data_IF_758186736871
#
_entry.id   IF_758186736871
#
_cell.length_a   1.000
_cell.length_b   1.000
_cell.length_c   1.000
_cell.angle_alpha   90.00
_cell.angle_beta   90.00
_cell.angle_gamma   90.00
#
_symmetry.space_group_name_H-M   'P 1'
#
loop_
_entity.id
_entity.type
_entity.pdbx_description
1 polymer ?
#
# COMPACT_ATOMS: atom_id res chain seq x y z
N UNK A 1 -15.21 10.08 15.79
CA UNK A 1 -15.35 9.46 14.64
C UNK A 1 -14.33 8.00 14.43
N UNK A 2 -15.25 6.87 14.07
CA UNK A 2 -13.87 5.86 14.58
C UNK A 2 -14.69 4.87 12.79
N UNK A 3 -13.22 4.64 12.38
CA UNK A 3 -13.23 3.58 10.73
C UNK A 3 -13.16 2.21 11.39
N UNK A 4 -13.84 1.12 11.24
CA UNK A 4 -13.49 -0.59 11.50
C UNK A 4 -12.35 -0.87 9.93
N UNK A 5 -11.65 -0.92 10.32
CA UNK A 5 -10.50 -1.30 9.10
C UNK A 5 -9.92 -2.28 9.17
N UNK A 6 -9.26 -3.07 8.37
CA UNK A 6 -8.12 -4.26 8.45
C UNK A 6 -7.17 -4.02 7.69
N UNK A 7 -6.19 -4.26 8.76
CA UNK A 7 -4.60 -4.62 8.26
C UNK A 7 -4.56 -6.09 7.64
N UNK A 8 -4.31 -6.14 6.01
CA UNK A 8 -4.23 -7.23 5.41
C UNK A 8 -2.69 -7.72 5.30
N UNK A 9 -1.80 -7.05 5.58
CA UNK A 9 -0.60 -7.84 5.69
C UNK A 9 0.35 -7.98 7.26
N UNK A 10 1.48 -7.89 7.33
CA UNK A 10 2.12 -7.91 8.56
C UNK A 10 1.93 -6.29 9.18
N UNK A 11 2.73 -6.06 10.40
CA UNK A 11 2.73 -4.96 11.18
C UNK A 11 3.77 -3.91 10.48
N UNK A 12 4.66 -4.81 9.92
CA UNK A 12 5.77 -3.84 9.49
C UNK A 12 6.61 -4.81 8.18
N UNK A 13 7.06 -4.38 7.58
CA UNK A 13 7.99 -4.89 6.27
C UNK A 13 7.41 -5.98 5.45
N UNK A 14 8.18 -6.42 4.40
CA UNK A 14 7.13 -6.99 3.42
C UNK A 14 6.29 -8.20 3.38
N UNK A 15 6.92 -8.60 4.42
CA UNK A 15 6.27 -10.10 4.32
C UNK A 15 4.67 -10.05 5.26
N UNK A 16 3.93 -11.44 5.43
CA UNK A 16 3.06 -11.23 5.35
C UNK A 16 2.72 -11.14 7.33
N UNK A 17 3.83 -11.52 8.30
CA UNK A 17 4.00 -10.98 9.29
C UNK A 17 5.13 -10.72 9.90
N UNK A 18 5.46 -9.99 10.73
CA UNK A 18 6.36 -9.40 11.57
C UNK A 18 6.25 -9.14 13.12
N UNK A 19 6.17 -10.51 13.81
CA UNK A 19 6.28 -10.66 15.22
C UNK A 19 6.87 -11.74 15.80
N UNK A 20 8.42 -11.78 15.17
CA UNK A 20 9.66 -12.84 15.47
C UNK A 20 9.28 -14.35 14.99
N UNK A 21 7.77 -14.24 14.53
CA UNK A 21 7.91 -15.91 13.64
C UNK A 21 7.48 -15.92 12.39
N UNK A 22 8.11 -16.31 11.28
CA UNK A 22 7.58 -16.19 9.79
C UNK A 22 6.22 -16.45 9.54
N UNK A 23 4.84 -16.75 10.39
CA UNK A 23 3.26 -17.10 10.19
C UNK A 23 2.90 -16.27 11.30
N UNK A 24 1.47 -16.28 10.49
CA UNK A 24 0.50 -15.62 11.26
C UNK A 24 0.13 -15.58 12.48
N UNK A 25 0.02 -15.04 13.16
CA UNK A 25 -0.48 -15.12 14.54
C UNK A 25 -2.24 -15.21 14.33
N UNK A 26 -2.84 -14.45 13.21
CA UNK A 26 -4.16 -14.13 12.74
C UNK A 26 -4.64 -15.56 12.56
N UNK A 27 -5.95 -15.73 13.08
CA UNK A 27 -6.97 -17.12 11.90
C UNK A 27 -6.80 -16.40 10.36
N UNK A 28 -6.34 -17.72 9.76
CA UNK A 28 -6.62 -17.69 7.75
C UNK A 28 -8.04 -17.11 7.81
N UNK A 29 -8.86 -17.97 8.37
CA UNK A 29 -10.66 -17.41 8.01
C UNK A 29 -10.78 -16.13 8.79
N UNK A 30 -9.76 -15.12 9.82
CA UNK A 30 -10.12 -14.01 9.89
C UNK A 30 -10.29 -13.06 8.80
N UNK A 31 -8.69 -13.25 7.95
CA UNK A 31 -8.01 -12.81 7.02
C UNK A 31 -8.98 -12.70 5.96
N UNK A 32 -9.05 -14.00 5.69
CA UNK A 32 -10.11 -14.12 4.30
C UNK A 32 -11.74 -13.77 4.30
N UNK A 33 -12.26 -13.42 6.31
CA UNK A 33 -13.14 -12.61 5.86
C UNK A 33 -13.38 -11.53 5.69
N UNK A 34 -12.10 -10.33 6.00
CA UNK A 34 -11.53 -9.03 5.88
C UNK A 34 -11.24 -9.01 4.15
N UNK A 35 -10.76 -10.08 3.73
CA UNK A 35 -10.16 -9.76 2.16
C UNK A 35 -11.63 -9.77 1.24
N UNK A 36 -12.44 -10.36 1.78
CA UNK A 36 -13.96 -10.32 0.83
C UNK A 36 -14.65 -8.97 1.04
N UNK A 37 -14.29 -7.96 2.27
CA UNK A 37 -14.57 -6.72 2.54
C UNK A 37 -14.02 -5.76 1.53
N UNK A 38 -12.73 -6.07 0.86
CA UNK A 38 -11.82 -5.01 0.58
C UNK A 38 -12.71 -4.01 -0.14
N UNK A 39 -12.16 -2.71 0.43
CA UNK A 39 -13.10 -1.50 -0.20
C UNK A 39 -12.68 -0.98 -1.61
N UNK A 40 -11.66 -1.03 -1.93
CA UNK A 40 -11.09 -0.91 -3.67
C UNK A 40 -11.98 -1.65 -4.24
N UNK A 41 -12.62 -2.90 -4.29
CA UNK A 41 -12.99 -3.69 -4.78
C UNK A 41 -14.69 -3.71 -4.64
N UNK A 42 -14.86 -3.41 -3.83
CA UNK A 42 -16.50 -2.72 -3.42
C UNK A 42 -16.70 -1.60 -3.99
N UNK A 43 -16.10 -0.74 -3.89
CA UNK A 43 -16.62 0.85 -4.37
C UNK A 43 -15.65 0.62 -5.99
N UNK A 44 -14.79 -0.28 -6.78
CA UNK A 44 -14.95 -0.64 -8.30
C UNK A 44 -16.10 -1.12 -8.61
N UNK A 45 -17.06 -1.93 -8.23
CA UNK A 45 -18.02 -3.02 -8.61
C UNK A 45 -19.24 -1.43 -7.83
N UNK A 46 -19.61 -0.49 -7.52
CA UNK A 46 -20.17 0.63 -7.05
C UNK A 46 -20.01 1.29 -8.19
N UNK A 47 -18.66 1.87 -8.56
CA UNK A 47 -18.56 2.32 -10.06
C UNK A 47 -19.13 2.47 -11.00
N UNK A 48 -19.05 0.81 -11.34
CA UNK A 48 -19.46 0.14 -12.81
C UNK A 48 -21.09 -0.31 -12.84
N UNK A 49 -21.73 -0.87 -11.53
CA UNK A 49 -23.07 -1.25 -11.53
C UNK A 49 -23.79 0.52 -12.03
N UNK A 50 -23.24 1.69 -11.49
CA UNK A 50 -23.63 2.94 -11.70
C UNK A 50 -23.33 3.59 -13.09
N UNK A 51 -22.15 3.04 -13.54
CA UNK A 51 -22.00 3.87 -15.23
C UNK A 51 -20.97 4.75 -14.51
N UNK A 52 -20.82 5.07 -13.65
CA UNK A 52 -19.09 6.00 -13.67
C UNK A 52 -17.99 6.22 -13.96
N UNK A 53 -17.71 4.76 -13.99
CA UNK A 53 -16.38 3.95 -14.88
C UNK A 53 -17.01 3.09 -15.70
N UNK A 54 -16.25 2.63 -16.36
CA UNK A 54 -16.19 1.44 -17.86
C UNK A 54 -14.95 0.79 -17.29
N UNK A 55 -14.84 -0.75 -16.98
CA UNK A 55 -14.05 -1.88 -16.99
C UNK A 55 -12.54 -1.32 -17.36
N UNK A 56 -12.31 -0.43 -18.55
CA UNK A 56 -11.47 -0.18 -19.01
C UNK A 56 -10.87 1.28 -18.44
N UNK A 57 -11.56 1.94 -18.16
CA UNK A 57 -10.97 2.82 -16.91
C UNK A 57 -10.63 2.34 -15.94
N UNK A 58 -11.12 1.69 -15.19
CA UNK A 58 -10.59 0.73 -14.01
C UNK A 58 -9.12 0.75 -14.20
N UNK A 59 -8.68 -0.31 -15.49
CA UNK A 59 -7.72 -1.00 -16.01
C UNK A 59 -6.98 0.54 -16.08
N UNK A 60 -7.15 1.54 -16.14
CA UNK A 60 -6.31 2.70 -17.03
C UNK A 60 -5.87 3.55 -15.70
N UNK A 61 -6.41 3.06 -14.87
CA UNK A 61 -6.42 4.01 -13.53
C UNK A 61 -5.18 3.12 -12.55
N UNK A 62 -5.11 1.70 -12.76
CA UNK A 62 -4.46 0.96 -12.23
C UNK A 62 -2.88 1.03 -12.73
N UNK A 63 -3.02 0.90 -14.11
CA UNK A 63 -1.90 0.42 -14.93
C UNK A 63 -1.25 2.12 -14.31
N UNK A 64 -1.72 3.03 -14.69
CA UNK A 64 -1.37 4.82 -13.95
C UNK A 64 -0.54 4.52 -12.64
N UNK A 65 -1.31 4.31 -11.77
CA UNK A 65 -0.79 3.94 -10.52
C UNK A 65 0.52 2.93 -10.52
N UNK A 66 0.49 2.14 -11.32
CA UNK A 66 2.09 0.85 -11.03
C UNK A 66 2.84 1.64 -12.23
N UNK A 67 2.90 2.40 -13.00
CA UNK A 67 3.75 3.50 -13.70
C UNK A 67 4.40 4.27 -13.05
N UNK A 68 3.79 5.37 -12.07
CA UNK A 68 3.85 6.10 -10.98
C UNK A 68 4.84 5.78 -10.18
N UNK A 69 3.98 4.27 -9.56
CA UNK A 69 5.41 3.69 -8.50
C UNK A 69 6.27 3.13 -9.13
N UNK A 70 6.07 2.76 -10.26
CA UNK A 70 7.82 1.98 -10.93
C UNK A 70 8.89 3.78 -11.43
N UNK A 71 8.04 4.53 -11.52
CA UNK A 71 8.78 5.45 -11.89
C UNK A 71 9.39 6.00 -10.51
N UNK A 72 9.10 6.06 -9.46
CA UNK A 72 9.18 6.73 -8.34
C UNK A 72 10.16 5.85 -7.83
N UNK A 73 10.24 4.23 -7.53
CA UNK A 73 11.00 3.09 -7.39
C UNK A 73 12.31 3.99 -8.07
N UNK A 74 12.25 3.49 -9.55
CA UNK A 74 13.78 4.12 -10.48
C UNK A 74 14.15 5.01 -10.32
N UNK A 75 13.29 6.14 -9.02
CA UNK A 75 14.09 7.60 -8.94
C UNK A 75 14.70 7.38 -7.70
N UNK A 76 14.08 6.70 -6.96
CA UNK A 76 14.74 6.27 -5.93
C UNK A 76 15.96 5.43 -5.97
N UNK A 77 15.97 4.66 -6.48
CA UNK A 77 17.15 3.67 -6.74
C UNK A 77 18.68 4.30 -7.02
N UNK A 78 18.14 5.21 -8.28
CA UNK A 78 19.19 6.18 -8.69
C UNK A 78 19.89 7.44 -8.05
N UNK A 79 19.57 7.53 -7.07
CA UNK A 79 19.55 8.71 -5.85
C UNK A 79 20.72 8.80 -5.51
N UNK A 80 21.64 9.35 -5.30
CA UNK A 80 23.06 9.21 -4.86
C UNK A 80 22.57 8.81 -3.07
N UNK A 81 23.62 8.27 -2.77
CA UNK A 81 23.02 8.12 -0.81
C UNK A 81 23.92 9.44 -0.11
N UNK A 82 22.66 10.06 0.86
CA UNK A 82 23.46 10.95 1.47
C UNK A 82 25.00 10.71 2.12
N UNK A 83 25.50 11.91 1.74
CA UNK A 83 27.20 12.93 2.16
C UNK A 83 27.09 12.69 3.89
N UNK A 84 28.06 12.38 3.96
CA UNK A 84 28.59 12.03 5.45
C UNK A 84 28.45 13.22 6.28
N UNK A 85 28.67 14.09 5.62
CA UNK A 85 28.43 15.74 6.28
C UNK A 85 26.69 16.07 6.68
N UNK A 86 26.06 15.67 5.87
CA UNK A 86 24.44 15.64 5.76
C UNK A 86 24.05 15.00 7.19
N UNK A 87 25.08 14.14 8.04
CA UNK A 87 24.35 13.23 8.97
C UNK A 87 24.00 14.48 10.08
N UNK A 88 24.30 15.60 10.58
CA UNK A 88 24.25 16.46 11.84
C UNK A 88 23.25 17.78 11.05
N UNK A 89 23.54 17.83 10.00
CA UNK A 89 22.04 18.66 9.60
C UNK A 89 20.55 18.08 9.66
N UNK A 90 20.01 19.77 10.09
CA UNK A 90 18.72 19.77 10.82
C UNK A 90 18.64 19.19 12.44
N UNK A 91 19.70 18.99 12.74
CA UNK A 91 19.80 18.98 14.35
C UNK A 91 19.31 20.02 15.31
N UNK A 92 19.97 21.09 14.83
CA UNK A 92 19.52 22.40 14.97
C UNK A 92 19.18 23.61 14.24
N UNK A 93 18.36 24.39 14.44
CA UNK A 93 17.41 25.62 13.35
C UNK A 93 18.25 26.38 12.35
N UNK A 94 19.60 26.44 13.16
CA UNK A 94 20.76 27.08 12.88
C UNK A 94 22.16 26.68 13.09
#
# INVERSE_FOLDING_TARGET
>A
LEFMTYRLRGHVGPDDNVQGLHTDIRPKEEIAKWQRKCPIKKFGKFLLKNKILTEKGLKNINQQAEKEVCKAHQFARRSPFPKKEELNKYVFKD
#
